data_IF_004101298381
#
_entry.id   IF_004101298381
#
_cell.length_a   1.000
_cell.length_b   1.000
_cell.length_c   1.000
_cell.angle_alpha   90.00
_cell.angle_beta   90.00
_cell.angle_gamma   90.00
#
_symmetry.space_group_name_H-M   'P 1'
#
loop_
_entity.id
_entity.type
_entity.pdbx_description
1 polymer ?
#
# COMPACT_ATOMS: atom_id res chain seq x y z
N UNK A 1 2.05 8.65 11.33
CA UNK A 1 1.60 9.40 10.44
C UNK A 1 0.62 8.97 9.81
N UNK A 2 0.10 9.98 9.42
CA UNK A 2 -0.81 9.73 8.42
C UNK A 2 -1.31 10.39 6.70
N UNK A 3 -0.79 9.89 5.67
CA UNK A 3 -0.99 10.52 4.63
C UNK A 3 -1.78 10.10 3.76
N UNK A 4 -3.03 11.58 3.53
CA UNK A 4 -4.13 11.45 2.53
C UNK A 4 -3.79 12.40 1.19
N UNK A 5 -3.83 11.23 0.31
CA UNK A 5 -3.51 11.93 -1.15
C UNK A 5 -4.18 11.00 -2.50
N UNK A 6 -4.58 12.33 -3.26
CA UNK A 6 -5.20 11.17 -4.39
C UNK A 6 -4.40 10.45 -5.45
N UNK A 7 -2.94 10.37 -5.66
CA UNK A 7 -1.84 9.92 -5.73
C UNK A 7 -1.16 10.11 -5.16
N UNK A 8 0.47 9.08 -4.94
CA UNK A 8 1.39 9.68 -4.32
C UNK A 8 2.43 8.64 -5.58
N UNK A 9 3.22 9.49 -6.19
CA UNK A 9 4.77 9.09 -7.19
C UNK A 9 5.69 8.77 -5.86
N UNK A 10 6.13 7.75 -5.69
CA UNK A 10 7.20 7.71 -4.92
C UNK A 10 8.66 6.69 -5.50
N UNK A 11 8.53 6.44 -6.70
CA UNK A 11 9.38 6.08 -7.59
C UNK A 11 10.70 6.36 -8.00
N UNK A 12 11.84 5.31 -7.71
CA UNK A 12 13.39 5.93 -7.26
C UNK A 12 13.43 7.35 -6.38
N UNK A 13 12.73 6.87 -5.36
CA UNK A 13 12.22 7.76 -4.14
C UNK A 13 12.21 7.14 -2.88
N UNK A 14 12.15 7.47 -1.78
CA UNK A 14 12.25 6.98 -0.20
C UNK A 14 11.52 7.52 0.39
N UNK A 15 10.08 6.90 1.29
CA UNK A 15 9.75 7.56 2.27
C UNK A 15 9.69 6.30 3.37
N UNK A 16 10.15 7.07 4.57
CA UNK A 16 10.53 6.32 5.77
C UNK A 16 9.90 6.66 6.94
N UNK A 17 9.40 5.77 7.78
CA UNK A 17 9.36 6.25 9.18
C UNK A 17 9.99 5.33 10.26
N UNK A 18 10.23 5.75 11.44
CA UNK A 18 10.38 4.65 12.38
C UNK A 18 9.14 3.88 13.51
N UNK A 19 8.03 4.85 13.14
CA UNK A 19 6.92 4.91 14.05
C UNK A 19 5.83 3.94 12.45
N UNK A 20 4.72 4.30 13.34
CA UNK A 20 3.43 3.95 12.39
C UNK A 20 3.62 5.04 10.99
N UNK A 21 3.14 4.24 9.75
CA UNK A 21 2.65 5.06 8.59
C UNK A 21 1.36 4.56 8.40
N UNK A 22 0.50 5.52 7.50
CA UNK A 22 -1.10 5.23 7.28
C UNK A 22 -0.79 5.88 6.13
N UNK A 23 -1.34 5.03 4.67
CA UNK A 23 -1.20 5.88 3.67
C UNK A 23 -2.62 5.75 3.28
N UNK A 24 -3.68 6.60 2.81
CA UNK A 24 -4.94 6.72 2.30
C UNK A 24 -5.14 7.55 1.10
N UNK A 25 -5.38 6.72 -0.10
CA UNK A 25 -5.42 7.47 -1.25
C UNK A 25 -6.22 6.59 -2.28
N UNK A 26 -5.96 7.16 -3.78
CA UNK A 26 -6.07 6.31 -4.72
C UNK A 26 -5.62 5.69 -5.62
N UNK A 27 -3.99 6.17 -5.70
CA UNK A 27 -2.57 5.60 -6.71
C UNK A 27 -1.77 5.58 -5.66
N UNK A 28 -0.66 4.73 -5.89
CA UNK A 28 0.46 4.71 -4.95
C UNK A 28 1.60 4.20 -6.14
N UNK A 29 2.34 4.73 -6.52
CA UNK A 29 3.58 3.85 -7.65
C UNK A 29 5.08 4.64 -6.43
N UNK A 30 5.21 3.19 -6.51
CA UNK A 30 6.86 3.02 -5.27
C UNK A 30 8.14 2.10 -6.63
N UNK A 31 7.65 2.54 -7.66
CA UNK A 31 8.42 1.42 -8.91
C UNK A 31 10.06 1.80 -8.77
N UNK A 32 10.28 1.25 -9.63
CA UNK A 32 11.91 1.95 -10.06
C UNK A 32 13.00 1.97 -8.71
N UNK A 33 13.03 1.12 -7.87
CA UNK A 33 13.37 1.35 -6.73
C UNK A 33 12.92 2.28 -6.01
N UNK A 34 11.76 2.32 -5.57
CA UNK A 34 11.18 3.20 -5.09
C UNK A 34 11.06 2.44 -3.56
N UNK A 35 11.09 3.64 -2.14
CA UNK A 35 11.10 2.66 -0.86
C UNK A 35 10.22 3.26 -0.10
N UNK A 36 9.09 2.27 0.73
CA UNK A 36 8.49 2.77 1.61
C UNK A 36 8.22 1.96 2.52
N UNK A 37 8.74 2.58 3.77
CA UNK A 37 9.68 1.68 4.73
C UNK A 37 9.00 2.31 6.15
N UNK A 38 8.31 1.30 7.30
CA UNK A 38 7.47 1.97 8.55
C UNK A 38 8.62 0.72 9.64
N UNK A 39 8.88 1.49 10.65
CA UNK A 39 9.57 1.11 11.54
C UNK A 39 8.95 -0.16 12.35
N UNK A 40 7.37 0.27 12.32
CA UNK A 40 6.41 -0.62 13.33
C UNK A 40 5.25 -1.29 12.06
N UNK A 41 3.96 -0.46 12.19
CA UNK A 41 3.01 -0.28 11.04
C UNK A 41 3.22 0.04 9.85
N UNK A 42 2.57 -0.10 8.53
CA UNK A 42 2.31 0.29 7.74
C UNK A 42 1.24 -0.57 7.01
N UNK A 43 0.20 0.75 7.13
CA UNK A 43 -1.02 0.50 6.98
C UNK A 43 -1.33 0.91 5.34
N UNK A 44 -1.81 0.49 3.79
CA UNK A 44 -2.05 1.30 3.23
C UNK A 44 -3.31 0.65 2.19
N UNK A 45 -4.09 1.91 2.36
CA UNK A 45 -5.64 2.46 2.07
C UNK A 45 -5.30 2.84 0.49
N UNK A 46 -5.89 1.75 -0.47
CA UNK A 46 -5.50 2.34 -1.51
C UNK A 46 -6.51 1.98 -2.95
N UNK A 47 -6.94 2.56 -3.79
CA UNK A 47 -7.01 1.55 -4.64
C UNK A 47 -6.49 1.01 -5.85
N UNK A 48 -5.30 1.74 -5.97
CA UNK A 48 -3.87 0.84 -6.48
C UNK A 48 -3.09 0.82 -6.00
N UNK A 49 -2.14 0.15 -5.46
CA UNK A 49 -0.73 0.02 -5.35
C UNK A 49 0.41 -0.53 -6.46
N UNK A 50 1.16 0.40 -7.17
CA UNK A 50 1.81 -0.29 -8.04
C UNK A 50 3.48 -0.14 -7.74
N UNK A 51 4.40 -1.93 -7.08
CA UNK A 51 5.52 -1.65 -6.82
C UNK A 51 6.14 -2.45 -7.54
N UNK A 52 6.62 -2.20 -8.47
CA UNK A 52 7.53 -2.21 -9.44
C UNK A 52 9.26 -2.38 -9.46
N UNK A 53 9.66 -3.00 -10.38
CA UNK A 53 11.04 -2.60 -11.07
C UNK A 53 12.15 -2.44 -9.55
N UNK A 54 12.30 -3.79 -8.70
CA UNK A 54 12.98 -2.86 -7.23
C UNK A 54 12.40 -2.09 -6.65
N UNK A 55 11.42 -2.19 -6.54
CA UNK A 55 10.50 -1.31 -5.16
C UNK A 55 10.37 -2.09 -4.25
N UNK A 56 10.47 -1.77 -3.09
CA UNK A 56 10.22 -2.12 -1.86
C UNK A 56 9.09 -1.80 -1.10
N UNK A 57 8.36 -2.05 -0.53
CA UNK A 57 7.29 -1.61 0.67
C UNK A 57 7.21 -2.82 1.90
N UNK A 58 7.72 -2.10 2.83
CA UNK A 58 8.21 -3.15 4.29
C UNK A 58 8.00 -2.33 5.07
N UNK A 59 7.04 -3.02 6.47
CA UNK A 59 7.13 -2.89 8.01
C UNK A 59 7.48 -4.25 8.95
N UNK A 60 7.20 -3.63 9.95
CA UNK A 60 6.68 -4.85 10.80
C UNK A 60 5.85 -5.48 10.81
N UNK A 61 4.79 -4.67 10.71
CA UNK A 61 3.75 -5.49 10.31
C UNK A 61 2.78 -4.74 9.02
N UNK A 62 2.79 -5.20 7.72
CA UNK A 62 2.11 -4.87 6.33
C UNK A 62 0.70 -5.50 6.07
N UNK A 63 -0.19 -4.34 6.29
CA UNK A 63 -1.38 -4.31 5.80
C UNK A 63 -1.35 -3.76 4.47
N UNK A 64 -2.13 -4.00 3.48
CA UNK A 64 -3.03 -3.71 2.16
C UNK A 64 -4.32 -3.74 1.94
N UNK A 65 -4.94 -2.85 1.92
CA UNK A 65 -6.45 -3.01 1.43
C UNK A 65 -6.52 -2.23 0.00
N UNK A 66 -7.06 -3.02 -0.77
CA UNK A 66 -6.98 -2.72 -2.00
C UNK A 66 -7.99 -2.70 -3.23
N UNK A 67 -8.09 -2.48 -4.34
CA UNK A 67 -8.82 -2.91 -5.86
C UNK A 67 -7.60 -3.73 -6.54
N UNK A 68 -6.79 -3.18 -6.56
CA UNK A 68 -5.33 -3.56 -7.62
C UNK A 68 -4.37 -3.24 -6.59
N UNK A 69 -3.47 -4.25 -6.88
CA UNK A 69 -2.00 -4.65 -6.40
C UNK A 69 -0.90 -5.42 -7.55
N UNK A 70 -0.54 -4.37 -8.54
CA UNK A 70 0.80 -4.89 -9.44
C UNK A 70 2.23 -4.25 -8.43
N UNK A 71 2.81 -5.96 -8.54
CA UNK A 71 4.25 -6.15 -7.54
C UNK A 71 5.00 -6.53 -8.26
N UNK A 72 5.09 -6.64 -10.15
CA UNK A 72 6.05 -6.96 -10.79
C UNK A 72 7.52 -6.60 -10.25
N UNK A 73 7.96 -7.67 -9.76
CA UNK A 73 9.92 -7.46 -9.88
C UNK A 73 9.53 -6.36 -8.91
N UNK A 74 8.80 -6.55 -8.01
CA UNK A 74 9.11 -5.74 -6.46
C UNK A 74 9.04 -6.17 -5.47
N UNK A 75 9.06 -5.96 -4.08
CA UNK A 75 8.98 -6.81 -2.54
C UNK A 75 7.97 -6.06 -1.88
N UNK A 76 6.77 -6.88 -1.38
CA UNK A 76 6.16 -6.75 -0.17
C UNK A 76 6.51 -7.15 0.87
N UNK A 77 6.92 -6.54 1.87
CA UNK A 77 7.57 -7.84 2.60
C UNK A 77 7.29 -7.25 4.12
N UNK A 78 6.77 -7.99 5.14
CA UNK A 78 6.62 -7.57 7.07
C UNK A 78 7.59 -8.43 7.52
N UNK A 79 8.15 -8.42 8.51
CA UNK A 79 8.64 -9.50 9.71
C UNK A 79 7.44 -10.19 10.68
N UNK A 80 6.84 -9.53 10.88
CA UNK A 80 5.59 -9.96 11.54
C UNK A 80 4.59 -10.38 10.94
N UNK A 81 3.10 -9.45 10.42
CA UNK A 81 2.54 -9.89 9.89
C UNK A 81 2.14 -9.41 8.48
N UNK A 82 2.21 -9.80 6.90
CA UNK A 82 1.96 -9.62 5.93
C UNK A 82 0.18 -9.87 5.46
N UNK A 83 -0.96 -8.69 5.51
CA UNK A 83 -1.84 -9.44 4.96
C UNK A 83 -2.20 -7.81 3.86
N UNK A 84 -2.55 -8.82 2.59
CA UNK A 84 -3.73 -8.26 1.59
C UNK A 84 -5.17 -8.21 1.30
N UNK A 85 -5.90 -7.23 1.39
CA UNK A 85 -7.10 -7.52 1.08
C UNK A 85 -7.53 -6.93 -0.18
N UNK A 86 -7.43 -7.32 -1.40
CA UNK A 86 -8.05 -6.96 -2.40
C UNK A 86 -9.40 -7.21 -2.91
N UNK A 87 -10.34 -6.40 -2.72
CA UNK A 87 -11.80 -5.95 -3.39
C UNK A 87 -12.15 -4.73 -4.24
N UNK A 88 -12.97 -5.37 -5.28
CA UNK A 88 -13.79 -4.39 -5.88
C UNK A 88 -14.00 -3.80 -5.11
N UNK A 89 -13.89 -2.42 -4.55
CA UNK A 89 -14.74 -1.23 -4.42
C UNK A 89 -15.90 -1.01 -5.23
N UNK A 90 -16.06 -1.17 -6.38
CA UNK A 90 -17.70 -0.99 -7.34
C UNK A 90 -18.56 -2.42 -6.89
N UNK A 91 -17.64 -3.35 -6.58
CA UNK A 91 -19.24 -4.29 -5.48
C UNK A 91 -19.69 -3.63 -4.92
N UNK A 92 -21.18 -2.86 -4.91
CA UNK A 92 -22.43 -2.50 -4.50
C UNK A 92 -22.77 -3.85 -3.04
N UNK A 93 -22.90 -3.12 -2.07
CA UNK A 93 -23.76 -4.12 -1.09
C UNK A 93 -24.98 -4.02 -1.41
N UNK A 94 -25.57 -4.86 -2.33
CA UNK A 94 -27.08 -5.12 -2.56
C UNK A 94 -27.39 -5.32 -0.88
N UNK A 95 -28.08 -4.11 -0.42
CA UNK A 95 -29.04 -4.34 0.81
C UNK A 95 -29.66 -4.82 0.48
N UNK A 96 -30.45 -5.76 1.28
CA UNK A 96 -31.79 -6.78 1.02
C UNK A 96 -32.83 -5.31 1.28
N UNK A 97 -33.57 -5.33 0.10
CA UNK A 97 -34.66 -4.54 -0.10
C UNK A 97 -35.79 -4.79 1.48
N UNK A 98 -36.15 -3.98 2.65
CA UNK A 98 -36.77 -4.22 3.18
C UNK A 98 -38.86 -4.23 2.77
#
# INVERSE_FOLDING_TARGET
MLLKVDTLDNRAGELSSQQQVTVHGTRLDNSDGGKLLAGTRLALVLEQLINRNQGLVFGQALELRGAQLDNQRGTLGATDALRVSLANPGGRQRRPAR
#
